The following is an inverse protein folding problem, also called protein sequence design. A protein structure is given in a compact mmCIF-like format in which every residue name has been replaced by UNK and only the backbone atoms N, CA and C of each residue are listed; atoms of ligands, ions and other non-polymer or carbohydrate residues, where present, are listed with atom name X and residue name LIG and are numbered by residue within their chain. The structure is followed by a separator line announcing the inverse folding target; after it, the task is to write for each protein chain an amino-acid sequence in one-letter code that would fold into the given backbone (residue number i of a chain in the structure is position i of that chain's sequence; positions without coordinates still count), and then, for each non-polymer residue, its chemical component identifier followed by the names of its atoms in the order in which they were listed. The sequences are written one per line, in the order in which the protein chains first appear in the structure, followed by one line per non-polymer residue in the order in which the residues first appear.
data_IF_504365289135
#
_entry.id   IF_504365289135
#
_cell.length_a   1.000
_cell.length_b   1.000
_cell.length_c   1.000
_cell.angle_alpha   90.00
_cell.angle_beta   90.00
_cell.angle_gamma   90.00
#
_symmetry.space_group_name_H-M   'P 1'
#
loop_
_entity.id
_entity.type
_entity.pdbx_description
1 polymer ?
#
# COMPACT_ATOMS: atom_id res chain seq x y z
N UNK A 1 17.08 0.88 23.98
CA UNK A 1 16.18 0.95 23.26
C UNK A 1 16.87 2.15 22.19
N UNK A 2 17.14 1.91 20.57
CA UNK A 2 17.59 2.86 20.37
C UNK A 2 16.62 3.97 20.11
N UNK A 3 16.65 5.33 20.34
CA UNK A 3 16.17 6.61 19.98
C UNK A 3 15.67 6.46 18.82
N UNK A 4 15.61 5.81 17.87
CA UNK A 4 14.84 5.86 16.57
C UNK A 4 13.50 6.83 16.74
N UNK A 5 13.42 7.70 16.15
CA UNK A 5 11.93 8.59 15.84
C UNK A 5 11.74 7.82 14.09
N UNK A 6 10.39 7.75 14.05
CA UNK A 6 9.84 7.59 12.86
C UNK A 6 8.40 8.69 12.73
N UNK A 7 8.22 9.04 11.75
CA UNK A 7 7.21 9.81 11.21
C UNK A 7 6.24 9.12 11.41
N UNK A 8 4.46 9.65 11.89
CA UNK A 8 3.68 9.52 12.57
C UNK A 8 2.46 9.35 10.97
N UNK A 9 2.06 7.87 10.31
CA UNK A 9 1.24 8.50 9.03
C UNK A 9 0.18 8.56 9.32
N UNK A 10 -0.49 8.51 10.23
CA UNK A 10 -1.43 9.34 11.04
C UNK A 10 -1.90 10.65 10.72
N UNK A 11 -0.43 11.60 10.69
CA UNK A 11 -0.31 12.77 10.87
C UNK A 11 -0.28 13.63 9.67
N UNK A 12 -1.55 14.53 9.20
CA UNK A 12 -1.69 15.40 8.14
C UNK A 12 -0.35 15.85 7.41
N UNK A 13 0.31 16.95 8.52
CA UNK A 13 1.56 17.20 8.32
C UNK A 13 2.71 16.56 8.09
N UNK A 14 2.99 15.02 8.55
CA UNK A 14 3.73 14.45 7.81
C UNK A 14 3.19 13.65 6.39
N UNK A 15 1.69 13.92 6.64
CA UNK A 15 1.50 13.27 4.79
C UNK A 15 2.08 14.15 3.76
N UNK A 16 1.41 15.65 3.98
CA UNK A 16 1.60 16.68 3.54
C UNK A 16 2.98 17.05 2.99
N UNK A 17 4.04 16.93 3.97
CA UNK A 17 5.55 17.00 3.82
C UNK A 17 5.94 15.84 2.81
N UNK A 18 5.31 14.75 3.18
CA UNK A 18 6.08 13.55 1.89
C UNK A 18 5.89 13.75 0.63
N UNK A 19 4.03 14.31 0.20
CA UNK A 19 3.85 14.17 -0.65
C UNK A 19 4.85 15.86 -1.48
N UNK A 20 4.94 16.51 -0.43
CA UNK A 20 5.56 17.63 -0.91
C UNK A 20 6.86 17.70 -1.40
N UNK A 21 7.55 16.58 -0.59
CA UNK A 21 8.97 16.28 -0.97
C UNK A 21 9.02 15.62 -2.39
N UNK A 22 7.94 14.61 -2.67
CA UNK A 22 7.80 13.81 -3.56
C UNK A 22 7.86 14.43 -4.58
N UNK A 23 6.75 15.62 -4.82
CA UNK A 23 6.46 16.89 -5.81
C UNK A 23 7.86 17.41 -6.70
N UNK A 24 8.06 18.19 -5.31
CA UNK A 24 9.56 18.73 -5.17
C UNK A 24 10.28 18.29 -6.03
N UNK A 25 10.81 16.89 -5.77
CA UNK A 25 11.31 16.18 -6.45
C UNK A 25 11.20 16.20 -8.18
N UNK A 26 10.14 15.74 -8.20
CA UNK A 26 9.46 15.14 -9.55
C UNK A 26 9.67 16.74 -10.70
N UNK A 27 9.35 18.01 -9.82
CA UNK A 27 9.67 19.36 -10.44
C UNK A 27 11.22 19.22 -10.96
N UNK A 28 12.18 18.95 -9.78
CA UNK A 28 13.55 19.06 -10.51
C UNK A 28 14.37 17.91 -10.81
N UNK A 29 13.67 16.97 -11.21
CA UNK A 29 14.18 15.75 -12.13
C UNK A 29 13.07 15.40 -13.01
N UNK A 30 13.66 14.19 -13.95
CA UNK A 30 12.68 14.22 -14.88
C UNK A 30 12.70 12.42 -14.59
N UNK A 31 11.87 12.48 -13.79
CA UNK A 31 11.49 11.04 -13.24
C UNK A 31 10.73 10.60 -13.65
N UNK A 32 10.44 8.98 -14.19
CA UNK A 32 9.22 8.40 -15.26
C UNK A 32 8.29 7.72 -13.80
N UNK A 33 8.60 7.55 -12.48
CA UNK A 33 7.59 7.34 -11.61
C UNK A 33 8.29 7.61 -10.10
N UNK A 34 7.34 7.03 -9.33
CA UNK A 34 7.23 7.28 -7.48
C UNK A 34 7.21 6.12 -7.33
N UNK A 35 8.20 5.24 -6.50
CA UNK A 35 7.70 3.90 -5.84
C UNK A 35 8.37 3.86 -4.66
N UNK A 36 7.19 3.41 -3.50
CA UNK A 36 7.11 2.86 -2.14
C UNK A 36 7.13 1.51 -2.22
N UNK A 37 8.57 1.35 -1.09
CA UNK A 37 8.16 0.23 -0.17
C UNK A 37 6.82 0.67 0.27
N UNK A 38 6.76 -0.41 1.49
CA UNK A 38 5.44 -0.99 2.27
C UNK A 38 5.36 -0.54 3.94
N UNK A 39 6.65 -0.10 4.07
CA UNK A 39 6.84 0.20 5.54
C UNK A 39 6.37 1.48 5.96
N UNK A 40 4.80 2.03 5.84
CA UNK A 40 4.26 2.87 6.15
C UNK A 40 4.06 2.53 7.48
N UNK A 41 3.89 1.70 8.32
CA UNK A 41 3.49 1.17 9.25
C UNK A 41 4.64 0.39 10.09
N UNK A 42 5.57 0.31 10.68
CA UNK A 42 6.04 -0.62 11.44
C UNK A 42 6.10 -1.66 12.43
N UNK A 43 6.15 -2.24 13.12
CA UNK A 43 5.58 -3.18 13.96
C UNK A 43 7.21 -2.76 15.40
N UNK A 44 6.33 -3.16 16.44
CA UNK A 44 6.87 -2.61 17.48
C UNK A 44 6.91 -1.25 17.83
N UNK A 45 6.18 -0.06 17.16
CA UNK A 45 5.41 0.96 17.61
C UNK A 45 4.13 0.95 18.19
N UNK A 46 3.94 1.27 19.40
CA UNK A 46 2.84 1.61 20.37
C UNK A 46 1.91 2.48 19.77
N UNK A 47 0.75 2.13 19.47
CA UNK A 47 -0.49 2.93 19.04
C UNK A 47 -2.24 2.69 19.73
N UNK A 48 -2.62 3.46 19.84
CA UNK A 48 -4.58 2.98 20.26
C UNK A 48 -4.93 2.89 18.65
N UNK A 49 -4.84 2.91 17.82
CA UNK A 49 -5.16 3.47 15.95
C UNK A 49 -5.70 1.39 16.05
N UNK A 50 -6.73 1.20 15.45
CA UNK A 50 -7.16 0.11 15.11
C UNK A 50 -6.58 -0.30 13.67
N UNK A 51 -6.50 -1.39 13.01
CA UNK A 51 -6.04 -1.60 11.76
C UNK A 51 -6.68 -0.86 10.87
N UNK A 52 -7.93 -0.97 10.60
CA UNK A 52 -9.07 0.43 9.83
C UNK A 52 -8.48 1.37 9.83
N UNK A 53 -8.31 2.16 10.85
CA UNK A 53 -7.52 3.46 11.04
C UNK A 53 -6.21 3.34 10.79
N UNK A 54 -5.22 2.44 10.64
CA UNK A 54 -4.19 2.55 10.17
C UNK A 54 -3.80 2.44 9.00
N UNK A 55 -4.50 1.67 8.23
CA UNK A 55 -5.08 1.39 6.83
C UNK A 55 -5.68 2.90 6.04
N UNK A 56 -6.32 3.39 6.66
CA UNK A 56 -7.35 4.81 6.33
C UNK A 56 -5.95 5.81 6.03
N UNK A 57 -5.52 6.01 7.21
CA UNK A 57 -4.26 6.70 7.02
C UNK A 57 -3.44 6.49 5.84
N UNK A 58 -3.00 5.42 5.81
CA UNK A 58 -2.09 5.06 4.38
C UNK A 58 -3.01 5.48 3.02
N UNK A 59 -4.40 5.43 3.03
CA UNK A 59 -5.20 4.93 2.20
C UNK A 59 -5.15 6.59 1.95
N UNK A 60 -5.33 7.84 3.04
CA UNK A 60 -5.26 9.53 2.91
C UNK A 60 -4.01 9.73 2.37
N UNK A 61 -2.96 9.15 2.65
CA UNK A 61 -1.26 9.57 2.11
C UNK A 61 -1.37 8.93 0.87
N UNK A 62 -1.46 7.75 0.30
CA UNK A 62 -1.39 7.53 -1.49
C UNK A 62 -2.38 7.92 -2.41
N UNK A 63 -3.52 8.11 -1.58
CA UNK A 63 -4.32 8.94 -2.14
C UNK A 63 -3.95 10.76 -2.47
N UNK A 64 -3.38 11.44 -1.69
CA UNK A 64 -2.98 12.95 -1.71
C UNK A 64 -2.11 12.74 -2.73
N UNK A 65 -1.06 12.01 -2.57
CA UNK A 65 -0.02 11.85 -3.62
C UNK A 65 -0.97 11.42 -5.19
N UNK A 66 -0.92 10.50 -5.53
CA UNK A 66 -1.80 9.88 -5.99
C UNK A 66 -2.46 10.80 -7.53
N UNK A 67 -2.93 11.81 -6.13
CA UNK A 67 -4.26 13.34 -7.24
C UNK A 67 -2.86 14.20 -7.54
N UNK A 68 -1.83 14.40 -6.74
CA UNK A 68 -0.83 15.11 -7.02
C UNK A 68 0.35 14.90 -8.15
N UNK A 69 0.05 14.01 -8.48
CA UNK A 69 0.80 13.44 -9.65
C UNK A 69 0.39 13.53 -10.65
N UNK A 70 -1.37 13.10 -10.65
CA UNK A 70 -2.23 13.21 -11.83
C UNK A 70 -2.73 14.45 -12.50
N UNK A 71 -2.82 15.81 -11.32
CA UNK A 71 -2.28 17.18 -11.41
C UNK A 71 -1.55 17.37 -12.35
N UNK A 72 -0.38 16.88 -11.99
CA UNK A 72 1.05 17.25 -12.42
C UNK A 72 1.41 17.16 -13.94
N UNK A 73 0.49 15.38 -13.93
CA UNK A 73 0.95 15.18 -15.24
C UNK A 73 -0.08 15.55 -16.77
N UNK A 74 -1.77 16.14 -15.75
CA UNK A 74 -1.93 16.81 -16.48
C UNK A 74 -1.93 18.05 -16.90
N UNK A 75 -1.13 19.10 -16.33
CA UNK A 75 -0.49 20.04 -16.36
C UNK A 75 0.62 20.38 -17.46
N UNK A 76 1.56 19.51 -17.05
CA UNK A 76 2.83 19.31 -18.15
C UNK A 76 3.00 18.52 -19.14
N UNK A 77 1.71 17.62 -19.05
CA UNK A 77 1.58 16.78 -20.02
C UNK A 77 2.91 15.07 -20.01
N UNK A 78 3.00 14.89 -18.94
CA UNK A 78 3.71 14.14 -18.37
C UNK A 78 3.24 12.76 -17.61
N UNK A 79 3.39 11.52 -17.84
CA UNK A 79 2.95 10.57 -17.52
C UNK A 79 4.10 9.58 -16.82
N UNK A 80 4.11 10.33 -15.30
CA UNK A 80 4.96 9.85 -14.35
C UNK A 80 3.66 8.76 -13.36
N UNK A 81 4.08 7.72 -13.20
CA UNK A 81 4.01 6.49 -12.33
C UNK A 81 3.66 6.49 -10.94
N UNK A 82 2.91 6.07 -10.20
CA UNK A 82 3.05 5.66 -8.83
C UNK A 82 2.46 4.57 -8.73
N UNK A 83 3.71 3.36 -8.26
CA UNK A 83 3.62 2.52 -7.97
C UNK A 83 4.45 1.94 -6.19
N UNK A 84 3.76 0.66 -5.92
CA UNK A 84 4.02 0.22 -4.85
C UNK A 84 4.69 -1.12 -4.89
N UNK A 85 5.61 -1.69 -3.92
CA UNK A 85 6.46 -2.81 -3.46
C UNK A 85 6.14 -3.14 -2.36
N UNK A 86 4.76 -4.00 -2.10
CA UNK A 86 4.41 -4.27 -0.80
C UNK A 86 5.06 -5.80 -1.09
N UNK A 87 4.27 -6.30 0.50
CA UNK A 87 5.24 -7.69 0.96
C UNK A 87 4.13 -8.70 0.35
N UNK A 88 4.56 -9.92 -0.02
CA UNK A 88 4.08 -10.25 -1.41
C UNK A 88 2.52 -11.18 -1.27
N UNK A 89 2.21 -10.99 0.38
CA UNK A 89 0.54 -11.68 0.23
C UNK A 89 -0.23 -10.32 0.52
N UNK A 90 -1.15 -10.32 0.33
CA UNK A 90 -2.23 -8.91 0.23
C UNK A 90 -2.41 -9.83 1.89
N UNK A 91 -3.68 -10.73 2.31
CA UNK A 91 -4.32 -11.07 3.07
C UNK A 91 -4.06 -12.77 3.89
N UNK A 92 -3.83 -13.02 5.07
CA UNK A 92 -3.73 -14.57 5.33
C UNK A 92 -4.97 -15.00 5.73
N UNK A 93 -6.12 -14.71 4.82
CA UNK A 93 -7.66 -15.16 5.58
C UNK A 93 -7.65 -16.67 4.86
N UNK A 94 -8.50 -17.89 5.96
CA UNK A 94 -8.66 -19.11 5.31
C UNK A 94 -8.96 -18.92 3.59
N UNK A 95 -8.46 -19.78 2.93
CA UNK A 95 -8.70 -19.85 1.48
C UNK A 95 -10.24 -20.66 1.75
N UNK A 96 -10.92 -20.29 0.97
CA UNK A 96 -12.46 -20.89 0.48
C UNK A 96 -12.16 -21.50 -1.42
N UNK A 97 -12.24 -22.86 -1.05
CA UNK A 97 -12.58 -23.32 -2.12
C UNK A 97 -13.20 -23.10 -3.19
N UNK A 98 -14.21 -21.95 -2.82
CA UNK A 98 -15.37 -21.62 -3.39
C UNK A 98 -15.71 -20.48 -2.97
N UNK A 99 -15.12 -19.52 -3.64
CA UNK A 99 -15.11 -18.06 -3.92
C UNK A 99 -16.72 -17.72 -3.33
N UNK A 100 -17.39 -16.91 -2.83
CA UNK A 100 -18.63 -16.33 -2.63
C UNK A 100 -18.89 -15.13 -3.36
N UNK A 101 -19.77 -14.53 -4.46
CA UNK A 101 -20.11 -13.24 -4.91
C UNK A 101 -21.15 -12.47 -4.64
N UNK A 102 -21.71 -11.59 -4.66
CA UNK A 102 -22.46 -10.57 -4.20
C UNK A 102 -23.34 -10.43 -5.65
N UNK A 103 -24.65 -10.03 -5.64
CA UNK A 103 -25.78 -9.92 -7.00
C UNK A 103 -25.30 -9.27 -8.08
N UNK A 104 -23.76 -8.34 -7.93
CA UNK A 104 -23.59 -7.72 -8.96
C UNK A 104 -22.20 -8.61 -9.65
N UNK A 105 -21.42 -9.52 -8.99
CA UNK A 105 -20.53 -10.58 -9.63
C UNK A 105 -19.45 -10.39 -9.00
N UNK A 106 -19.49 -9.26 -7.76
CA UNK A 106 -18.63 -8.94 -7.58
C UNK A 106 -17.93 -10.08 -6.33
N UNK A 107 -16.72 -10.31 -5.68
CA UNK A 107 -16.27 -11.31 -4.93
C UNK A 107 -16.44 -10.54 -3.74
N UNK A 108 -17.20 -11.73 -2.61
CA UNK A 108 -17.29 -11.01 -1.38
C UNK A 108 -16.46 -11.56 -0.20
N UNK A 109 -15.81 -12.74 -0.78
CA UNK A 109 -15.20 -13.39 0.52
C UNK A 109 -14.85 -14.87 0.02
N UNK A 110 -13.68 -15.43 0.48
CA UNK A 110 -12.78 -14.48 1.33
C UNK A 110 -11.59 -14.17 0.31
N UNK A 111 -11.37 -12.96 0.44
CA UNK A 111 -10.59 -12.14 0.09
C UNK A 111 -9.11 -12.31 0.62
N UNK A 112 -8.39 -13.36 0.05
CA UNK A 112 -6.96 -13.94 0.68
C UNK A 112 -6.63 -15.37 0.68
N UNK A 113 -5.60 -15.29 1.04
CA UNK A 113 -4.58 -16.68 0.63
C UNK A 113 -4.60 -17.61 1.68
N UNK A 114 -4.29 -18.95 1.38
CA UNK A 114 -4.55 -19.84 2.38
C UNK A 114 -2.84 -19.69 2.63
N UNK A 115 -2.84 -18.77 3.43
CA UNK A 115 -1.16 -18.47 3.95
C UNK A 115 -0.83 -17.80 5.59
N UNK A 116 0.57 -18.10 6.19
CA UNK A 116 0.31 -17.85 7.80
C UNK A 116 1.30 -16.35 7.71
N UNK A 117 2.07 -15.55 6.69
CA UNK A 117 2.89 -14.52 6.66
C UNK A 117 2.88 -13.91 5.85
N UNK A 118 3.69 -12.57 5.95
CA UNK A 118 4.06 -11.67 4.73
C UNK A 118 2.51 -10.95 4.13
N UNK A 119 1.73 -10.68 4.84
CA UNK A 119 0.71 -10.33 4.40
C UNK A 119 0.70 -8.83 4.80
N UNK A 120 0.33 -7.84 3.93
CA UNK A 120 0.64 -6.26 4.04
C UNK A 120 -0.45 -5.94 4.13
N UNK A 121 -2.12 -5.95 4.34
CA UNK A 121 -3.54 -5.47 4.54
C UNK A 121 -3.57 -6.04 5.88
N UNK A 122 -3.24 -6.56 6.82
CA UNK A 122 -3.46 -7.23 7.88
C UNK A 122 -1.79 -6.74 8.24
N UNK A 123 -1.47 -7.09 10.19
CA UNK A 123 -0.22 -7.40 10.26
C UNK A 123 0.11 -6.20 11.00
N UNK A 124 1.49 -5.44 10.82
CA UNK A 124 2.00 -4.38 10.89
C UNK A 124 2.39 -3.08 9.73
N UNK A 125 2.00 -3.96 8.66
CA UNK A 125 1.68 -3.04 7.00
C UNK A 125 0.72 -1.90 7.40
N UNK A 126 -0.29 -2.46 7.20
CA UNK A 126 -1.47 -1.83 7.05
C UNK A 126 -2.03 -1.02 5.78
N UNK A 127 -1.45 -2.20 4.89
CA UNK A 127 -1.63 -1.55 3.06
C UNK A 127 -2.40 -2.09 2.00
N UNK A 128 -3.66 -1.54 2.19
CA UNK A 128 -4.77 -1.88 1.46
C UNK A 128 -4.74 -1.62 -0.41
N UNK A 129 -3.90 -2.31 -0.80
CA UNK A 129 -3.53 -2.01 -2.15
C UNK A 129 -4.43 -2.61 -3.33
N UNK A 130 -4.87 -3.43 -2.81
CA UNK A 130 -6.12 -4.27 -3.87
C UNK A 130 -7.09 -2.44 -3.80
N UNK A 131 -7.84 -1.49 -2.86
CA UNK A 131 -8.16 -0.77 -2.92
C UNK A 131 -8.02 0.38 -3.55
N UNK A 132 -6.40 0.43 -3.53
CA UNK A 132 -5.51 1.61 -4.39
C UNK A 132 -5.67 1.29 -5.53
N UNK A 133 -5.78 0.04 -6.20
CA UNK A 133 -5.59 -0.38 -7.71
C UNK A 133 -7.22 -0.48 -8.36
N UNK A 134 -7.90 -0.51 -7.42
CA UNK A 134 -9.75 -0.62 -7.97
C UNK A 134 -9.78 0.95 -7.96
N UNK A 135 -9.09 1.61 -7.62
CA UNK A 135 -9.40 3.42 -7.41
C UNK A 135 -8.54 4.02 -7.90
N UNK A 136 -7.72 3.13 -9.00
CA UNK A 136 -6.70 4.09 -9.84
C UNK A 136 -5.76 5.17 -9.06
N UNK A 137 -5.32 4.60 -8.06
CA UNK A 137 -4.53 5.29 -6.89
C UNK A 137 -3.13 5.02 -7.26
N UNK A 138 -2.71 3.83 -7.63
CA UNK A 138 -1.31 3.32 -8.23
C UNK A 138 -1.33 2.47 -9.47
N UNK A 139 -0.46 3.07 -10.28
CA UNK A 139 -0.08 2.43 -11.76
C UNK A 139 0.52 1.32 -11.76
N UNK A 140 1.19 0.63 -10.47
CA UNK A 140 1.45 -0.41 -10.96
C UNK A 140 2.12 -1.28 -9.61
N UNK A 141 2.03 -2.09 -9.36
CA UNK A 141 2.22 -3.03 -7.85
C UNK A 141 3.43 -4.14 -8.36
N UNK A 142 4.36 -4.41 -7.28
CA UNK A 142 5.77 -5.09 -7.21
C UNK A 142 5.78 -5.63 -6.09
N UNK A 143 4.97 -7.22 -5.42
CA UNK A 143 5.20 -7.16 -4.73
C UNK A 143 6.41 -8.25 -4.78
N UNK A 144 6.47 -8.28 -3.24
CA UNK A 144 7.64 -8.77 -3.01
C UNK A 144 7.78 -10.60 -2.40
N UNK A 145 8.00 -11.04 -3.44
CA UNK A 145 8.00 -12.48 -3.78
C UNK A 145 9.33 -13.03 -3.15
N UNK A 146 9.59 -12.82 -1.87
CA UNK A 146 11.39 -13.50 -1.74
C UNK A 146 11.53 -14.86 -1.23
N UNK A 147 10.61 -15.85 -1.22
CA UNK A 147 11.23 -17.54 -1.08
C UNK A 147 10.47 -18.08 -2.30
N UNK A 148 10.88 -19.34 -2.48
CA UNK A 148 10.77 -20.39 -3.30
C UNK A 148 9.44 -20.79 -2.71
N UNK A 149 8.48 -21.28 -4.28
CA UNK A 149 7.10 -21.85 -4.51
C UNK A 149 6.87 -22.63 -3.35
N UNK A 150 7.67 -23.90 -2.78
CA UNK A 150 7.72 -24.59 -1.35
C UNK A 150 7.66 -23.94 -0.51
N UNK A 151 7.45 -22.71 0.35
CA UNK A 151 7.39 -22.15 1.13
C UNK A 151 6.24 -22.30 2.24
N UNK A 152 5.62 -22.98 3.13
CA UNK A 152 4.88 -23.20 3.73
C UNK A 152 3.83 -22.17 4.17
N UNK A 153 4.84 -21.04 4.75
CA UNK A 153 4.24 -20.04 5.14
C UNK A 153 2.93 -18.88 4.00
N UNK A 154 3.89 -19.15 2.91
CA UNK A 154 2.95 -18.31 1.61
C UNK A 154 3.50 -18.91 0.71
N UNK A 155 2.34 -20.06 0.04
CA UNK A 155 2.70 -20.47 -1.05
C UNK A 155 1.42 -19.56 -1.75
N UNK A 156 2.08 -19.77 -3.49
CA UNK A 156 1.47 -19.05 -4.59
C UNK A 156 1.06 -20.11 -4.70
#
# INVERSE_FOLDING_TARGET
SSGAQILNPGSTKVQDFIVDTCMEFLEKYDADAIHFDDYFYISGVATDLSGDQKRANVDSFIKKLSDSIHEMNKREGRAVQLGISPSGIYRNTGYAASPSYDSNGSLISPIGSNTSGFAHYDDYLYSDTKKWIDNEWIDYITPQTYWGMEHTGANF
#
